data_IF_517169407705
#
_entry.id   IF_517169407705
#
_cell.length_a   1.000
_cell.length_b   1.000
_cell.length_c   1.000
_cell.angle_alpha   90.00
_cell.angle_beta   90.00
_cell.angle_gamma   90.00
#
_symmetry.space_group_name_H-M   'P 1'
#
loop_
_entity.id
_entity.type
_entity.pdbx_description
1 polymer ?
#
# COMPACT_ATOMS: atom_id res chain seq x y z
N UNK A 1 -8.61 4.35 1.78
CA UNK A 1 -7.60 3.99 1.69
C UNK A 1 -6.41 5.48 2.15
N UNK A 2 -5.23 4.79 1.73
CA UNK A 2 -4.52 5.97 2.74
C UNK A 2 -4.36 7.61 2.65
N UNK A 3 -5.20 7.68 1.40
CA UNK A 3 -5.06 9.29 0.72
C UNK A 3 -6.26 9.67 1.34
N UNK A 4 -7.59 9.24 1.93
CA UNK A 4 -8.67 9.97 2.48
C UNK A 4 -9.93 9.90 1.01
N UNK A 5 -9.34 9.49 -0.02
CA UNK A 5 -10.23 9.54 -1.03
C UNK A 5 -10.63 7.99 -0.93
N UNK A 6 -11.80 7.65 -1.69
CA UNK A 6 -12.69 6.71 -1.92
C UNK A 6 -12.00 5.92 -2.84
N UNK A 7 -12.05 4.14 -3.18
CA UNK A 7 -11.55 3.79 -4.02
C UNK A 7 -12.49 3.86 -5.16
N UNK A 8 -12.22 4.33 -6.15
CA UNK A 8 -13.21 4.47 -7.29
C UNK A 8 -12.27 3.73 -8.44
N UNK A 9 -13.22 3.34 -9.07
CA UNK A 9 -13.06 2.02 -10.14
C UNK A 9 -11.75 2.41 -11.15
N UNK A 10 -11.63 4.09 -11.22
CA UNK A 10 -11.00 4.45 -12.23
C UNK A 10 -8.89 4.27 -11.99
N UNK A 11 -8.80 3.43 -10.39
CA UNK A 11 -7.68 3.10 -10.35
C UNK A 11 -7.20 1.75 -9.53
N UNK A 12 -6.45 1.17 -9.62
CA UNK A 12 -5.98 -0.04 -9.12
C UNK A 12 -5.89 0.08 -7.97
N UNK A 13 -6.80 -1.32 -6.93
CA UNK A 13 -6.12 -0.89 -5.45
C UNK A 13 -5.46 -2.17 -4.98
N UNK A 14 -4.54 -1.87 -4.62
CA UNK A 14 -3.36 -2.94 -4.55
C UNK A 14 -3.73 -3.10 -2.31
N UNK A 15 -2.72 -4.42 -2.03
CA UNK A 15 -2.51 -4.97 -0.45
C UNK A 15 -1.31 -3.86 0.15
N UNK A 16 -1.13 -3.41 0.44
CA UNK A 16 0.01 -2.78 1.39
C UNK A 16 0.13 -3.25 2.60
N UNK A 17 1.70 -3.79 2.68
CA UNK A 17 1.81 -5.06 4.23
C UNK A 17 2.09 -3.74 4.95
N UNK A 18 1.69 -3.39 6.14
CA UNK A 18 1.61 -2.15 6.87
C UNK A 18 2.89 -2.20 7.95
N UNK A 19 3.53 -3.44 8.25
CA UNK A 19 4.58 -3.73 8.78
C UNK A 19 6.10 -4.29 8.41
N UNK A 20 5.56 -4.07 6.35
CA UNK A 20 6.59 -4.03 5.81
C UNK A 20 7.04 -5.18 5.22
N UNK A 21 6.29 -6.37 6.18
CA UNK A 21 6.60 -7.96 5.74
C UNK A 21 6.15 -8.37 5.10
N UNK A 22 6.64 -8.50 3.90
CA UNK A 22 6.00 -8.97 2.35
C UNK A 22 5.90 -10.58 2.67
N UNK A 23 6.08 -11.41 3.61
CA UNK A 23 5.89 -12.96 3.59
C UNK A 23 5.01 -13.01 4.70
N UNK A 24 4.04 -12.64 5.40
CA UNK A 24 3.43 -12.22 6.58
C UNK A 24 1.93 -11.56 6.38
N UNK A 25 1.24 -12.42 5.10
CA UNK A 25 -0.07 -12.00 4.61
C UNK A 25 -1.42 -12.45 5.56
N UNK A 26 -1.11 -11.78 7.03
CA UNK A 26 -2.43 -11.60 7.94
C UNK A 26 -3.15 -10.63 7.32
N UNK A 27 -4.68 -10.95 7.41
CA UNK A 27 -5.88 -9.62 7.11
C UNK A 27 -5.47 -8.50 7.87
N UNK A 28 -5.35 -8.81 9.09
CA UNK A 28 -4.87 -7.13 10.16
C UNK A 28 -4.05 -6.35 9.54
N UNK A 29 -2.63 -7.12 8.52
CA UNK A 29 -1.44 -6.63 8.89
C UNK A 29 -1.41 -6.16 7.46
N UNK A 30 -2.88 -6.05 6.39
CA UNK A 30 -2.77 -5.55 4.97
C UNK A 30 -3.95 -4.20 4.96
N UNK A 31 -3.35 -3.29 4.18
CA UNK A 31 -4.08 -2.12 3.92
C UNK A 31 -4.27 -1.90 2.61
N UNK A 32 -5.49 -2.01 1.95
CA UNK A 32 -6.37 -1.91 0.82
C UNK A 32 -5.88 -0.04 0.54
N UNK A 33 -4.80 0.03 -0.60
CA UNK A 33 -4.88 1.82 -0.76
C UNK A 33 -4.46 1.53 -2.24
N UNK A 34 -4.57 2.95 -3.02
CA UNK A 34 -4.52 2.98 -4.41
C UNK A 34 -2.94 2.39 -4.94
N UNK A 35 -3.10 1.58 -6.30
CA UNK A 35 -1.88 2.07 -6.90
C UNK A 35 -0.86 2.63 -7.11
N UNK A 36 -0.97 4.16 -6.52
CA UNK A 36 -0.73 5.35 -6.76
C UNK A 36 0.30 5.79 -5.15
N UNK A 37 -0.56 5.22 -4.60
CA UNK A 37 -0.27 5.66 -2.84
C UNK A 37 0.66 4.49 -2.30
N UNK A 38 0.56 3.67 -3.02
CA UNK A 38 1.46 2.45 -2.68
C UNK A 38 2.89 2.80 -3.46
N UNK A 39 2.98 3.01 -4.39
CA UNK A 39 4.11 3.57 -4.79
C UNK A 39 4.86 4.70 -4.29
N UNK A 40 4.00 5.48 -3.73
CA UNK A 40 4.31 6.31 -2.91
C UNK A 40 4.67 6.39 -1.71
N UNK A 41 4.34 5.34 -0.84
CA UNK A 41 5.08 4.70 0.08
C UNK A 41 6.03 3.81 0.32
N UNK A 42 6.22 3.29 -1.21
CA UNK A 42 7.50 2.41 -1.34
C UNK A 42 8.28 3.65 -1.86
N UNK A 43 8.52 4.44 -2.41
CA UNK A 43 9.18 5.60 -2.77
C UNK A 43 9.69 6.04 -1.49
N UNK A 44 9.11 6.47 -0.87
CA UNK A 44 9.48 7.16 0.96
C UNK A 44 10.55 6.22 1.76
N UNK A 45 10.56 5.02 1.33
CA UNK A 45 11.18 4.07 2.09
C UNK A 45 11.75 3.17 1.20
N UNK A 46 13.32 3.40 -0.19
CA UNK A 46 13.94 2.80 -0.65
C UNK A 46 15.02 2.90 0.22
N UNK A 47 15.52 1.15 0.81
CA UNK A 47 16.62 1.59 1.42
C UNK A 47 17.40 1.88 0.79
N UNK A 48 18.74 2.93 0.87
CA UNK A 48 19.77 3.20 0.72
C UNK A 48 20.49 1.73 0.34
N UNK A 49 21.66 1.85 -0.95
CA UNK A 49 22.08 0.75 -1.32
C UNK A 49 23.09 0.16 -0.18
#
# INVERSE_FOLDING_TARGET
GHCGHYLDNKEKVELHHIDGNHDNWKPNNLLAVHESCHDYIHMGKRPKA
#
